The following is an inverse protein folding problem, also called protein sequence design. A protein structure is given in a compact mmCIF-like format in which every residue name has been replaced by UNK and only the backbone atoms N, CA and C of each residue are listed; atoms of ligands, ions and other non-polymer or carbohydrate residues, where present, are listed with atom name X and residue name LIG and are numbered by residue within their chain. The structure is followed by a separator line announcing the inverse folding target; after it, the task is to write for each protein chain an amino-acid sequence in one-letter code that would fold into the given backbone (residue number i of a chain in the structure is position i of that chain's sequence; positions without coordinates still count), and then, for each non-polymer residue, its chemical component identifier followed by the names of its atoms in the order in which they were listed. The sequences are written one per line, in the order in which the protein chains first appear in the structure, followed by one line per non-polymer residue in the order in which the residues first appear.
data_IF_229715229351
#
_entry.id   IF_229715229351
#
_cell.length_a   1.000
_cell.length_b   1.000
_cell.length_c   1.000
_cell.angle_alpha   90.00
_cell.angle_beta   90.00
_cell.angle_gamma   90.00
#
_symmetry.space_group_name_H-M   'P 1'
#
loop_
_entity.id
_entity.type
_entity.pdbx_description
1 polymer ?
#
# COMPACT_ATOMS: atom_id res chain seq x y z
N UNK A 1 -33.51 -3.70 15.61
CA UNK A 1 -32.22 -3.86 15.04
C UNK A 1 -32.31 -3.88 13.07
N UNK A 2 -32.79 -4.52 12.47
CA UNK A 2 -32.43 -4.36 11.06
C UNK A 2 -32.87 -2.59 10.39
N UNK A 3 -33.91 -2.43 11.11
CA UNK A 3 -34.65 -1.31 10.74
C UNK A 3 -33.60 0.27 11.26
N UNK A 4 -32.55 0.36 11.42
CA UNK A 4 -31.40 1.06 12.20
C UNK A 4 -30.69 0.70 11.34
N UNK A 5 -30.27 -0.16 11.07
CA UNK A 5 -28.94 -0.81 10.28
C UNK A 5 -28.64 -0.63 9.12
N UNK A 6 -30.05 -0.76 8.13
CA UNK A 6 -30.16 -0.53 6.40
C UNK A 6 -30.17 1.21 6.41
N UNK A 7 -30.60 2.17 7.09
CA UNK A 7 -30.90 3.89 7.14
C UNK A 7 -29.58 4.26 7.49
N UNK A 8 -28.81 3.66 8.26
CA UNK A 8 -27.34 4.33 8.51
C UNK A 8 -26.11 3.53 7.06
N UNK A 9 -26.64 2.85 7.17
CA UNK A 9 -25.37 2.39 5.32
C UNK A 9 -25.81 3.08 4.48
N UNK A 10 -27.31 3.60 4.22
CA UNK A 10 -27.69 4.39 3.25
C UNK A 10 -26.76 5.55 3.54
N UNK A 11 -26.63 6.37 4.41
CA UNK A 11 -26.16 7.67 5.22
C UNK A 11 -25.15 7.68 4.65
N UNK A 12 -24.50 6.69 5.15
CA UNK A 12 -23.04 6.31 4.68
C UNK A 12 -22.33 6.61 3.51
N UNK A 13 -23.25 5.88 3.15
CA UNK A 13 -23.13 5.78 1.03
C UNK A 13 -23.11 7.08 0.41
N UNK A 14 -24.00 7.72 0.88
CA UNK A 14 -24.49 8.97 0.64
C UNK A 14 -23.06 10.30 0.91
N UNK A 15 -22.78 10.25 2.38
CA UNK A 15 -21.92 10.99 2.27
C UNK A 15 -20.26 10.34 1.79
N UNK A 16 -20.47 9.23 1.58
CA UNK A 16 -18.98 8.70 1.06
C UNK A 16 -18.84 8.94 -0.63
N UNK A 17 -20.17 9.07 -1.10
CA UNK A 17 -20.01 9.00 -2.84
C UNK A 17 -20.28 10.46 -2.68
N UNK A 18 -20.74 11.17 -2.00
CA UNK A 18 -21.36 12.65 -2.27
C UNK A 18 -20.47 13.61 -2.04
N UNK A 19 -19.67 13.68 -0.74
CA UNK A 19 -18.89 14.23 0.05
C UNK A 19 -17.39 13.96 -0.03
N UNK A 20 -17.44 12.64 1.10
CA UNK A 20 -15.85 11.90 0.95
C UNK A 20 -14.93 12.10 -0.27
N UNK A 21 -15.31 11.28 -1.28
CA UNK A 21 -14.69 11.22 -2.71
C UNK A 21 -14.36 12.44 -3.25
N UNK A 22 -15.45 12.93 -3.46
CA UNK A 22 -15.08 14.68 -4.17
C UNK A 22 -13.97 15.27 -3.33
N UNK A 23 -14.03 15.09 -2.00
CA UNK A 23 -13.24 15.89 -1.27
C UNK A 23 -11.86 15.73 -0.53
N UNK A 24 -11.59 13.78 -1.21
CA UNK A 24 -10.35 13.28 -1.65
C UNK A 24 -9.10 14.02 -2.13
N UNK A 25 -8.09 13.93 -2.01
CA UNK A 25 -6.83 14.64 -2.19
C UNK A 25 -6.39 13.73 -3.70
N UNK A 26 -5.91 14.30 -4.28
CA UNK A 26 -5.81 14.03 -6.05
C UNK A 26 -4.00 13.11 -6.03
N UNK A 27 -3.62 13.59 -4.70
CA UNK A 27 -2.08 12.98 -4.70
C UNK A 27 -2.02 11.13 -4.10
N UNK A 28 -0.82 11.09 -4.56
CA UNK A 28 -0.19 9.76 -4.34
C UNK A 28 0.26 9.27 -3.19
N UNK A 29 0.24 8.46 -2.17
CA UNK A 29 0.90 7.67 -1.11
C UNK A 29 1.02 8.49 -0.03
N UNK A 30 0.93 8.54 1.10
CA UNK A 30 1.07 8.41 2.87
C UNK A 30 1.92 9.88 2.59
N UNK A 31 2.56 10.14 1.70
CA UNK A 31 4.07 10.89 1.94
C UNK A 31 3.48 12.33 1.67
N UNK A 32 2.49 12.50 0.74
CA UNK A 32 1.77 13.43 0.48
C UNK A 32 0.92 14.34 1.75
N UNK A 33 1.06 13.96 2.72
CA UNK A 33 0.29 14.41 4.24
C UNK A 33 1.07 15.27 4.71
N UNK A 34 0.27 16.57 5.43
CA UNK A 34 1.38 16.63 6.45
C UNK A 34 2.06 15.64 7.20
N UNK A 35 3.18 15.84 7.26
CA UNK A 35 4.31 14.76 8.59
C UNK A 35 4.42 13.25 7.46
N UNK A 36 3.93 12.99 6.35
CA UNK A 36 3.79 11.98 5.91
C UNK A 36 5.10 11.29 5.44
N UNK A 37 6.08 11.74 5.15
CA UNK A 37 7.17 11.13 5.48
C UNK A 37 7.66 10.59 6.91
N UNK A 38 7.99 11.58 7.66
CA UNK A 38 8.03 10.76 8.97
C UNK A 38 7.15 9.69 9.63
N UNK A 39 5.82 9.35 9.05
CA UNK A 39 5.08 8.32 9.14
C UNK A 39 5.06 6.92 8.26
N UNK A 40 5.63 7.87 7.33
CA UNK A 40 5.95 6.54 6.28
C UNK A 40 7.04 5.80 6.60
N UNK A 41 8.19 6.04 6.92
CA UNK A 41 9.57 5.73 7.46
C UNK A 41 9.18 4.57 8.98
N UNK A 42 8.47 5.23 10.17
CA UNK A 42 7.57 5.04 10.72
C UNK A 42 7.23 3.60 10.83
N UNK A 43 6.39 3.46 9.58
CA UNK A 43 5.65 2.47 9.19
C UNK A 43 6.44 1.44 8.80
N UNK A 44 7.52 1.75 7.92
CA UNK A 44 8.58 0.94 7.19
C UNK A 44 9.63 0.31 8.57
N UNK A 45 9.69 0.87 9.58
CA UNK A 45 10.58 0.62 10.71
C UNK A 45 9.47 -0.28 11.46
N UNK A 46 7.66 -0.30 12.03
CA UNK A 46 7.08 -1.22 12.38
C UNK A 46 7.08 -2.28 11.69
N UNK A 47 6.77 -2.32 10.55
CA UNK A 47 6.43 -3.39 9.53
C UNK A 47 7.61 -4.50 9.36
N UNK A 48 8.79 -3.77 9.10
CA UNK A 48 9.88 -4.85 9.08
C UNK A 48 10.45 -4.92 10.17
N UNK A 49 10.79 -4.44 11.31
CA UNK A 49 11.30 -4.47 12.45
C UNK A 49 12.59 -3.93 12.09
N UNK A 50 13.08 -3.26 11.59
CA UNK A 50 14.69 -2.35 11.48
C UNK A 50 14.20 -1.27 11.28
N UNK A 51 15.56 -0.84 11.91
CA UNK A 51 15.71 0.99 11.83
C UNK A 51 16.20 1.15 10.24
N UNK A 52 16.23 0.44 9.24
CA UNK A 52 16.36 1.17 7.63
C UNK A 52 15.53 2.34 7.49
N UNK A 53 15.81 3.42 6.48
CA UNK A 53 15.23 4.17 5.81
C UNK A 53 14.74 2.97 5.01
N UNK A 54 13.11 4.01 4.86
CA UNK A 54 12.44 3.24 3.28
C UNK A 54 13.57 3.28 1.74
N UNK A 55 14.33 4.33 1.66
CA UNK A 55 14.98 4.19 0.16
C UNK A 55 15.82 2.80 0.54
N UNK A 56 16.70 2.19 1.24
CA UNK A 56 17.20 1.12 1.26
C UNK A 56 16.33 0.12 1.12
N UNK A 57 14.91 -0.10 1.91
CA UNK A 57 14.26 -0.89 1.66
C UNK A 57 13.47 -1.33 0.28
N UNK A 58 13.53 -0.30 -0.54
CA UNK A 58 13.05 -0.12 -1.74
C UNK A 58 14.05 -0.81 -2.91
N UNK A 59 15.50 -0.22 -2.42
CA UNK A 59 16.05 -0.68 -3.42
C UNK A 59 16.62 -2.40 -3.49
N UNK A 60 16.67 -2.79 -2.04
CA UNK A 60 16.38 -4.47 -1.48
C UNK A 60 15.30 -5.08 -2.19
N UNK A 61 14.45 -4.34 -2.45
CA UNK A 61 13.16 -5.04 -3.50
C UNK A 61 13.32 -4.76 -4.85
N UNK A 62 13.57 -4.04 -5.56
CA UNK A 62 14.18 -4.15 -6.50
C UNK A 62 15.15 -4.64 -7.28
N UNK A 63 16.18 -5.04 -6.05
CA UNK A 63 17.35 -6.37 -6.11
C UNK A 63 16.61 -7.47 -6.16
N UNK A 64 15.73 -8.05 -5.04
CA UNK A 64 15.41 -9.53 -4.96
C UNK A 64 14.50 -9.24 -6.15
N UNK A 65 13.63 -8.53 -6.48
CA UNK A 65 12.77 -8.87 -7.66
C UNK A 65 13.39 -9.18 -8.98
N UNK A 66 14.48 -8.70 -9.70
CA UNK A 66 15.18 -9.28 -10.45
C UNK A 66 16.19 -10.40 -10.30
N UNK A 67 16.23 -10.91 -9.05
CA UNK A 67 17.22 -12.00 -8.79
C UNK A 67 16.36 -13.10 -8.79
N UNK A 68 15.07 -13.21 -8.15
CA UNK A 68 13.85 -14.15 -8.44
C UNK A 68 13.60 -14.00 -10.05
N UNK A 69 13.30 -13.54 -10.30
CA UNK A 69 12.55 -13.44 -11.63
C UNK A 69 14.40 -13.94 -12.88
N UNK A 70 15.61 -13.90 -12.48
CA UNK A 70 16.75 -14.47 -13.30
C UNK A 70 16.50 -15.86 -13.05
N UNK A 71 16.12 -16.48 -11.16
CA UNK A 71 16.25 -17.74 -10.66
C UNK A 71 14.86 -18.72 -11.83
N UNK A 72 13.48 -17.75 -11.68
CA UNK A 72 12.82 -18.69 -12.34
C UNK A 72 12.79 -18.64 -13.77
N UNK A 73 13.64 -17.91 -14.77
CA UNK A 73 14.04 -18.08 -16.06
C UNK A 73 14.75 -19.38 -16.02
N UNK A 74 15.62 -19.81 -15.16
CA UNK A 74 16.98 -21.05 -14.98
C UNK A 74 16.11 -22.27 -14.69
N UNK A 75 15.06 -21.85 -13.39
CA UNK A 75 14.13 -23.15 -13.33
C UNK A 75 13.03 -23.45 -14.63
N UNK A 76 12.51 -22.66 -15.30
CA UNK A 76 11.57 -22.66 -16.60
C UNK A 76 12.58 -23.37 -17.95
N UNK A 77 14.15 -23.56 -17.57
CA UNK A 77 14.68 -24.07 -18.82
C UNK A 77 14.93 -25.42 -18.67
N UNK A 78 15.14 -26.21 -17.01
CA UNK A 78 15.10 -26.83 -16.38
C UNK A 78 14.19 -27.87 -17.11
N UNK A 79 12.71 -27.38 -16.24
CA UNK A 79 11.41 -27.71 -16.57
C UNK A 79 10.88 -28.31 -18.08
N UNK A 80 11.61 -27.98 -18.98
CA UNK A 80 10.99 -27.55 -20.65
C UNK A 80 10.26 -27.43 -20.99
N UNK A 81 9.45 -25.95 -19.98
CA UNK A 81 8.31 -25.36 -20.70
C UNK A 81 8.92 -24.06 -21.58
#
# INVERSE_FOLDING_TARGET
MKKILFPNINGLKSFFEEEYIPATRKTLGVISYPNGEKYYQQRVNYFTTTELSYNPVYETGLKEVARIQADMEVVLKEVKL
#
